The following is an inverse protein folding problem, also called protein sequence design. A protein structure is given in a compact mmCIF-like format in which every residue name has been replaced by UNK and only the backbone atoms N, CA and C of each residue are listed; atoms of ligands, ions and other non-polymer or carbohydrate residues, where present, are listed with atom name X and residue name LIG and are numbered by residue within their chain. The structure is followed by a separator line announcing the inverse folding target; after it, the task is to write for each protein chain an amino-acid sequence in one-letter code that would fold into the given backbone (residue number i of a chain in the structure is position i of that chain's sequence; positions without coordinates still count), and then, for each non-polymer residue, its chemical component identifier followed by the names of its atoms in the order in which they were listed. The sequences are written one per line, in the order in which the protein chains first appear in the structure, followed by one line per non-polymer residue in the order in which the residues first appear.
data_IF_399540795101
#
_entry.id   IF_399540795101
#
_cell.length_a   1.000
_cell.length_b   1.000
_cell.length_c   1.000
_cell.angle_alpha   90.00
_cell.angle_beta   90.00
_cell.angle_gamma   90.00
#
_symmetry.space_group_name_H-M   'P 1'
#
loop_
_entity.id
_entity.type
_entity.pdbx_description
1 polymer ?
#
# COMPACT_ATOMS: atom_id res chain seq x y z
N UNK A 1 -7.07 -8.38 -10.42
CA UNK A 1 -6.40 -7.32 -9.52
C UNK A 1 -5.78 -7.30 -8.01
N UNK A 2 -5.21 -7.35 -7.48
CA UNK A 2 -4.85 -7.45 -6.54
C UNK A 2 -4.15 -6.10 -5.78
N UNK A 3 -4.71 -5.41 -5.02
CA UNK A 3 -3.90 -4.36 -4.31
C UNK A 3 -3.23 -4.17 -2.88
N UNK A 4 -2.43 -4.55 -2.42
CA UNK A 4 -1.44 -4.59 -1.24
C UNK A 4 -0.77 -3.54 -0.88
N UNK A 5 -1.73 -2.96 0.56
CA UNK A 5 -0.45 -1.71 1.49
C UNK A 5 0.31 -1.98 2.03
N UNK A 6 0.90 -1.51 2.30
CA UNK A 6 2.69 -1.69 3.00
C UNK A 6 2.51 -0.66 4.02
N UNK A 7 2.39 -0.98 5.55
CA UNK A 7 2.55 -0.25 6.20
C UNK A 7 4.07 -0.62 7.04
N UNK A 8 4.64 0.06 7.98
CA UNK A 8 6.09 0.05 8.27
C UNK A 8 5.84 0.61 9.65
N UNK A 9 6.40 -0.50 11.05
CA UNK A 9 6.70 -0.02 12.16
C UNK A 9 8.34 0.20 12.17
N UNK A 10 8.71 1.45 13.11
CA UNK A 10 9.77 1.79 12.98
C UNK A 10 10.45 1.23 14.32
N UNK A 11 11.97 1.73 14.22
CA UNK A 11 12.86 0.23 14.97
C UNK A 11 12.45 1.05 16.80
N UNK A 12 11.85 2.06 17.20
CA UNK A 12 11.75 2.71 17.87
C UNK A 12 9.70 1.81 18.82
N UNK A 13 9.17 1.08 17.22
CA UNK A 13 8.07 0.23 17.60
C UNK A 13 7.03 1.43 17.24
N UNK A 14 7.12 2.73 17.12
CA UNK A 14 5.85 3.15 16.39
C UNK A 14 5.86 2.87 15.06
N UNK A 15 4.38 3.01 15.04
CA UNK A 15 3.29 2.86 13.56
C UNK A 15 4.05 4.42 12.57
N UNK A 16 4.63 4.40 11.15
CA UNK A 16 5.10 5.31 10.45
C UNK A 16 3.81 6.68 10.74
N UNK A 17 4.21 7.30 10.91
CA UNK A 17 3.03 8.67 11.15
C UNK A 17 2.44 8.83 9.90
N UNK A 18 3.17 8.67 8.84
CA UNK A 18 2.54 8.45 6.95
C UNK A 18 2.19 7.74 6.77
N UNK A 19 2.05 6.03 7.58
CA UNK A 19 0.96 5.37 7.38
C UNK A 19 -0.28 5.46 7.54
N UNK A 20 -0.38 6.22 8.86
CA UNK A 20 -1.36 6.60 9.95
C UNK A 20 -2.29 7.93 8.75
N UNK A 21 -1.44 9.05 8.27
CA UNK A 21 -2.25 9.80 7.22
C UNK A 21 -2.67 9.10 5.75
N UNK A 22 -2.09 8.34 5.36
CA UNK A 22 -2.13 7.52 4.06
C UNK A 22 -3.41 6.49 4.30
N UNK A 23 -3.80 5.57 5.41
CA UNK A 23 -5.08 4.75 6.27
C UNK A 23 -6.14 5.95 6.24
N UNK A 24 -5.99 6.50 7.08
CA UNK A 24 -7.52 7.37 6.91
C UNK A 24 -7.79 8.32 6.06
N UNK A 25 -6.85 8.65 5.01
CA UNK A 25 -7.08 9.44 3.87
C UNK A 25 -8.12 7.77 3.42
N UNK A 26 -7.69 6.75 2.89
CA UNK A 26 -8.49 5.57 2.42
C UNK A 26 -9.72 5.43 3.10
N UNK A 27 -9.91 5.59 4.03
CA UNK A 27 -10.97 5.01 4.97
C UNK A 27 -12.00 6.37 4.71
N UNK A 28 -11.42 7.60 4.75
CA UNK A 28 -12.45 8.66 4.70
C UNK A 28 -13.25 9.01 3.39
N UNK A 29 -12.14 8.30 2.19
CA UNK A 29 -12.63 8.56 0.87
C UNK A 29 -13.23 7.44 0.38
N UNK A 30 -13.60 6.51 1.41
CA UNK A 30 -14.10 4.82 1.29
C UNK A 30 -13.38 4.13 0.64
N UNK A 31 -12.30 4.65 0.31
CA UNK A 31 -11.31 3.71 -0.83
C UNK A 31 -10.85 2.31 0.04
N UNK A 32 -10.59 2.09 1.38
CA UNK A 32 -10.47 0.80 1.70
C UNK A 32 -10.90 -0.16 1.99
N UNK A 33 -12.13 -0.35 0.54
CA UNK A 33 -12.49 -1.41 0.60
C UNK A 33 -12.08 -1.71 -1.21
N UNK A 34 -10.87 -1.13 -1.79
CA UNK A 34 -10.39 -1.47 -2.85
C UNK A 34 -9.07 -2.34 -2.46
N UNK A 35 -8.81 -2.02 -1.16
CA UNK A 35 -7.50 -2.79 -0.67
C UNK A 35 -7.55 -4.24 -0.65
N UNK A 36 -7.08 -5.30 -0.96
CA UNK A 36 -7.26 -6.84 -0.96
C UNK A 36 -5.97 -7.02 0.34
N UNK A 37 -5.23 -6.16 0.92
CA UNK A 37 -4.64 -7.12 1.64
C UNK A 37 -3.85 -5.83 2.26
N UNK A 38 -3.70 -5.64 3.44
CA UNK A 38 -2.66 -5.01 4.35
C UNK A 38 -1.59 -5.82 5.44
N UNK A 39 -0.15 -4.95 4.61
CA UNK A 39 0.98 -6.46 4.88
C UNK A 39 1.85 -4.87 6.21
N UNK A 40 2.44 -5.11 7.37
CA UNK A 40 3.64 -4.68 8.06
C UNK A 40 4.65 -4.88 7.71
N UNK A 41 4.89 -3.84 7.42
CA UNK A 41 7.43 -4.06 7.58
C UNK A 41 7.53 -3.71 8.57
N UNK A 42 7.77 -4.67 9.43
CA UNK A 42 8.17 -4.18 11.03
C UNK A 42 9.99 -4.36 11.01
N UNK A 43 10.42 -2.97 11.15
CA UNK A 43 11.60 -3.04 10.55
C UNK A 43 12.59 -4.22 11.97
N UNK A 44 12.44 -4.13 12.86
CA UNK A 44 12.82 -5.24 14.28
C UNK A 44 12.83 -6.72 13.84
N UNK A 45 11.46 -7.03 12.69
CA UNK A 45 11.83 -8.19 12.27
C UNK A 45 11.78 -8.54 11.29
N UNK A 46 13.41 -8.83 10.29
CA UNK A 46 13.53 -8.83 9.21
C UNK A 46 12.76 -10.07 8.62
N UNK A 47 11.74 -10.48 8.81
CA UNK A 47 10.86 -12.06 8.51
C UNK A 47 9.63 -10.53 8.12
N UNK A 48 9.07 -10.27 8.53
CA UNK A 48 7.77 -9.31 8.50
C UNK A 48 7.58 -9.69 7.21
N UNK A 49 6.10 -9.58 6.47
CA UNK A 49 6.19 -9.76 5.41
C UNK A 49 6.35 -8.95 4.49
N UNK A 50 5.85 -7.46 4.78
CA UNK A 50 6.05 -6.16 4.44
C UNK A 50 7.32 -5.65 4.31
N UNK A 51 8.68 -6.03 5.40
CA UNK A 51 9.56 -6.27 4.78
C UNK A 51 10.35 -6.98 4.25
N UNK A 52 9.81 -8.16 3.45
CA UNK A 52 10.13 -8.80 2.71
C UNK A 52 9.94 -8.21 1.31
N UNK A 53 8.88 -7.94 1.06
CA UNK A 53 7.93 -6.98 0.08
C UNK A 53 8.77 -5.96 -0.32
N UNK A 54 8.83 -5.10 0.39
CA UNK A 54 9.77 -4.12 0.34
C UNK A 54 11.28 -4.25 -0.18
N UNK A 55 11.57 -5.20 0.30
CA UNK A 55 13.48 -5.83 -0.55
C UNK A 55 13.37 -6.21 -1.91
N UNK A 56 12.17 -6.87 -2.26
CA UNK A 56 11.55 -7.63 -3.06
C UNK A 56 11.71 -6.76 -4.27
N UNK A 57 10.95 -5.40 -4.30
CA UNK A 57 10.67 -4.08 -5.03
C UNK A 57 11.88 -3.15 -5.09
N UNK A 58 12.27 -3.37 -3.66
CA UNK A 58 13.57 -2.47 -3.68
C UNK A 58 12.73 -0.73 -2.71
N UNK A 59 11.65 -1.39 -1.94
CA UNK A 59 11.48 0.16 -1.85
C UNK A 59 11.49 0.55 -0.21
N UNK A 60 12.37 1.63 -0.06
CA UNK A 60 12.72 2.32 1.65
C UNK A 60 11.93 2.93 2.25
N UNK A 61 10.52 3.48 1.46
CA UNK A 61 9.72 4.47 1.88
C UNK A 61 8.68 3.85 2.29
N UNK A 62 8.08 3.98 3.07
CA UNK A 62 6.26 3.39 3.51
C UNK A 62 5.25 4.39 4.28
N UNK A 63 4.40 4.77 4.21
CA UNK A 63 3.51 3.44 3.38
C UNK A 63 3.58 3.28 1.94
N UNK A 64 3.57 2.59 0.92
CA UNK A 64 3.69 2.19 -0.21
C UNK A 64 2.56 0.79 -0.96
N UNK A 65 2.15 0.84 -1.93
CA UNK A 65 1.09 0.42 -2.30
C UNK A 65 1.95 -0.69 -3.85
N UNK A 66 1.54 -1.79 -3.45
CA UNK A 66 1.61 -2.76 -4.80
C UNK A 66 0.44 -3.09 -5.26
N UNK A 67 0.08 -3.15 -6.80
CA UNK A 67 -0.41 -3.23 -7.49
C UNK A 67 -0.28 -4.29 -8.49
N UNK A 68 -0.93 -5.61 -8.60
CA UNK A 68 -0.76 -6.86 -9.06
C UNK A 68 -1.84 -7.23 -9.75
N UNK A 69 -1.64 -6.95 -11.44
CA UNK A 69 -2.36 -7.18 -12.59
C UNK A 69 -1.67 -8.72 -13.04
N UNK A 70 -2.64 -9.37 -13.75
CA UNK A 70 -2.51 -10.62 -14.08
C UNK A 70 -1.53 -10.49 -15.28
N UNK A 71 -0.82 -11.19 -15.63
CA UNK A 71 -0.09 -11.36 -17.27
C UNK A 71 1.26 -9.87 -16.89
N UNK A 72 0.62 -9.29 -15.69
CA UNK A 72 2.18 -8.01 -15.99
C UNK A 72 2.72 -7.63 -14.76
N UNK A 73 3.85 -6.84 -14.43
CA UNK A 73 4.87 -6.39 -14.11
C UNK A 73 3.97 -6.36 -12.43
N UNK A 74 4.42 -6.22 -11.27
CA UNK A 74 3.59 -5.59 -10.40
C UNK A 74 4.49 -4.24 -10.38
N UNK A 75 3.44 -3.45 -10.35
CA UNK A 75 3.29 -1.78 -9.79
C UNK A 75 3.60 -1.54 -8.66
N UNK A 76 4.58 -0.10 -8.40
CA UNK A 76 5.13 0.23 -7.69
C UNK A 76 4.16 1.80 -7.20
N UNK A 77 3.41 2.17 -5.80
CA UNK A 77 3.14 3.35 -5.70
C UNK A 77 3.83 3.58 -4.32
N UNK A 78 4.32 4.76 -4.08
CA UNK A 78 5.22 5.53 -3.35
C UNK A 78 4.07 6.37 -2.33
N UNK A 79 3.55 7.05 -3.38
CA UNK A 79 2.47 8.54 -3.15
C UNK A 79 0.51 7.82 -3.74
N UNK A 80 0.52 8.41 -2.45
CA UNK A 80 -1.05 8.16 -2.53
C UNK A 80 -1.81 9.19 -3.42
N UNK A 81 -1.41 9.59 -3.75
CA UNK A 81 -2.05 10.90 -5.15
C UNK A 81 -2.10 10.22 -6.39
N UNK A 82 -0.76 9.64 -6.71
CA UNK A 82 -0.37 8.70 -7.66
C UNK A 82 -1.02 7.36 -7.75
N UNK A 83 -1.13 6.54 -6.85
CA UNK A 83 -1.86 5.67 -6.55
C UNK A 83 -4.28 5.83 -7.33
N UNK A 84 -3.85 6.80 -5.78
CA UNK A 84 -5.66 7.09 -5.95
C UNK A 84 -5.96 7.67 -7.24
N UNK A 85 -5.39 8.34 -8.30
CA UNK A 85 -5.51 8.54 -9.71
C UNK A 85 -5.75 7.79 -10.77
N UNK A 86 -4.51 6.51 -10.54
CA UNK A 86 -4.28 5.66 -11.48
C UNK A 86 -4.58 4.19 -11.28
N UNK A 87 -5.07 3.97 -9.88
CA UNK A 87 -5.79 2.60 -9.96
C UNK A 87 -7.11 2.98 -9.29
N UNK A 88 -7.49 3.78 -8.36
CA UNK A 88 -8.94 3.89 -7.20
C UNK A 88 -9.53 4.73 -8.12
N UNK A 89 -9.05 5.49 -8.51
CA UNK A 89 -10.17 6.16 -9.90
C UNK A 89 -10.75 5.64 -10.93
N UNK A 90 -10.35 5.04 -11.70
CA UNK A 90 -10.82 3.85 -12.45
C UNK A 90 -11.37 2.84 -12.33
N UNK A 91 -10.67 1.92 -11.01
CA UNK A 91 -12.28 1.08 -9.82
C UNK A 91 -13.77 1.67 -9.37
N UNK A 92 -13.15 2.75 -9.01
CA UNK A 92 -14.57 3.77 -8.63
C UNK A 92 -15.46 3.93 -9.71
N UNK A 93 -15.10 4.50 -10.97
CA UNK A 93 -15.49 4.68 -12.23
C UNK A 93 -16.14 3.43 -12.68
N UNK A 94 -15.35 1.97 -12.57
CA UNK A 94 -16.02 0.94 -12.99
C UNK A 94 -17.11 -0.02 -12.32
N UNK A 95 -16.96 0.38 -10.93
CA UNK A 95 -18.24 -0.04 -10.22
C UNK A 95 -19.75 1.12 -10.16
N UNK A 96 -19.40 2.10 -10.39
CA UNK A 96 -20.38 2.89 -10.94
C UNK A 96 -21.10 3.02 -12.01
N UNK A 97 -20.48 1.77 -12.92
CA UNK A 97 -21.49 1.98 -14.02
C UNK A 97 -22.33 0.58 -14.41
#
# INVERSE_FOLDING_TARGET
MKITLVKKILADGSPCAKCRDVEEKLEENGQMQFIDQTLIADVRDPQSPGLQLAQQYKVERAPFFVVEREGKKAEIFTVYFKFAKEVLRPLIEMEAS
#
